data_IF_408537572224
#
_entry.id   IF_408537572224
#
_cell.length_a   1.000
_cell.length_b   1.000
_cell.length_c   1.000
_cell.angle_alpha   90.00
_cell.angle_beta   90.00
_cell.angle_gamma   90.00
#
_symmetry.space_group_name_H-M   'P 1'
#
loop_
_entity.id
_entity.type
_entity.pdbx_description
1 polymer ?
#
# COMPACT_ATOMS: atom_id res chain seq x y z
N UNK A 1 7.52 13.75 -1.16
CA UNK A 1 6.48 12.75 -2.25
C UNK A 1 6.92 13.36 -3.55
N UNK A 2 7.07 14.69 -3.72
CA UNK A 2 7.43 15.91 -4.93
C UNK A 2 8.85 14.74 -5.51
N UNK A 3 9.34 15.16 -4.90
CA UNK A 3 10.92 14.65 -5.43
C UNK A 3 11.40 13.44 -6.35
N UNK A 4 10.14 11.96 -6.05
CA UNK A 4 10.14 10.84 -6.86
C UNK A 4 9.39 11.09 -8.29
N UNK A 5 8.43 12.60 -8.25
CA UNK A 5 8.11 13.35 -9.87
C UNK A 5 8.97 13.65 -10.68
N UNK A 6 9.84 14.05 -10.56
CA UNK A 6 10.67 14.92 -11.42
C UNK A 6 11.43 13.67 -12.38
N UNK A 7 11.66 12.30 -12.08
CA UNK A 7 12.57 11.36 -13.24
C UNK A 7 12.03 9.78 -13.46
N UNK A 8 10.29 9.50 -13.11
CA UNK A 8 9.31 8.47 -13.59
C UNK A 8 8.28 9.05 -13.45
N UNK A 9 7.94 9.55 -14.91
CA UNK A 9 6.44 9.69 -15.51
C UNK A 9 5.16 9.35 -15.11
N UNK A 10 5.38 7.79 -15.04
CA UNK A 10 4.26 6.57 -14.70
C UNK A 10 3.89 6.30 -13.22
N UNK A 11 3.52 7.41 -12.54
CA UNK A 11 3.66 7.31 -10.80
C UNK A 11 2.01 7.25 -10.57
N UNK A 12 1.12 6.28 -10.13
CA UNK A 12 0.12 6.39 -9.75
C UNK A 12 0.17 7.07 -7.92
N UNK A 13 -0.89 7.55 -7.91
CA UNK A 13 -1.19 8.42 -6.70
C UNK A 13 -2.57 7.98 -5.55
N UNK A 14 -2.64 7.55 -4.83
CA UNK A 14 -3.77 6.95 -4.04
C UNK A 14 -3.81 7.36 -2.69
N UNK A 15 -4.84 7.78 -2.28
CA UNK A 15 -5.19 8.05 -0.55
C UNK A 15 -6.27 6.64 -0.42
N UNK A 16 -5.28 6.04 0.69
CA UNK A 16 -5.74 5.22 1.36
C UNK A 16 -6.67 5.33 2.77
N UNK A 17 -7.62 6.70 2.95
CA UNK A 17 -7.92 7.23 3.87
C UNK A 17 -6.98 7.02 5.19
N UNK A 18 -5.93 6.51 5.11
CA UNK A 18 -4.99 6.28 6.36
C UNK A 18 -3.64 6.88 6.27
N UNK A 19 -3.72 6.51 5.02
CA UNK A 19 -2.08 7.17 4.64
C UNK A 19 -2.44 7.65 3.13
N UNK A 20 -1.16 8.46 2.36
CA UNK A 20 -0.91 8.42 1.43
C UNK A 20 -0.21 7.74 0.74
N UNK A 21 -0.33 7.60 -0.84
CA UNK A 21 0.88 6.57 -1.56
C UNK A 21 1.25 6.92 -2.84
N UNK A 22 2.25 6.38 -2.88
CA UNK A 22 3.01 6.45 -4.52
C UNK A 22 3.59 5.09 -5.51
N UNK A 23 3.10 5.03 -6.49
CA UNK A 23 3.66 3.54 -6.65
C UNK A 23 4.85 3.90 -7.97
N UNK A 24 5.82 3.57 -8.01
CA UNK A 24 6.96 3.75 -8.91
C UNK A 24 7.32 2.31 -9.12
N UNK A 25 8.02 2.18 -10.59
CA UNK A 25 8.31 1.22 -11.17
C UNK A 25 10.04 1.10 -11.39
N UNK A 26 10.16 0.01 -10.71
CA UNK A 26 12.00 0.36 -10.75
C UNK A 26 12.30 -0.31 -12.04
N UNK A 27 13.65 0.29 -12.49
CA UNK A 27 13.92 -0.70 -13.70
C UNK A 27 13.74 -1.79 -14.07
N UNK A 28 14.34 -2.82 -13.18
CA UNK A 28 13.71 -4.18 -13.04
C UNK A 28 12.49 -4.23 -13.11
N UNK A 29 11.45 -3.68 -13.09
CA UNK A 29 9.99 -3.86 -13.07
C UNK A 29 9.64 -4.23 -11.83
N UNK A 30 10.41 -4.38 -10.38
CA UNK A 30 9.81 -4.70 -9.29
C UNK A 30 8.67 -2.80 -8.88
N UNK A 31 7.89 -3.31 -8.23
CA UNK A 31 7.21 -1.88 -7.83
C UNK A 31 7.35 -1.46 -6.51
N UNK A 32 7.64 -0.26 -6.47
CA UNK A 32 7.72 0.79 -4.88
C UNK A 32 6.67 1.02 -4.33
N UNK A 33 5.72 0.75 -3.12
CA UNK A 33 5.11 1.61 -2.53
C UNK A 33 5.79 2.36 -2.18
N UNK A 34 5.50 3.74 -1.97
CA UNK A 34 6.06 5.23 -1.05
C UNK A 34 5.13 5.77 -0.73
N UNK A 35 4.40 5.28 0.76
CA UNK A 35 3.61 5.37 1.98
C UNK A 35 3.95 6.45 2.75
N UNK A 36 2.71 7.75 2.92
CA UNK A 36 2.76 8.71 4.18
C UNK A 36 1.59 8.36 4.90
N UNK A 37 1.98 8.23 6.26
CA UNK A 37 0.73 7.63 6.73
C UNK A 37 0.05 8.33 7.50
N UNK A 38 -1.19 8.85 7.56
CA UNK A 38 -2.17 10.13 8.42
C UNK A 38 -1.83 9.82 10.11
N UNK A 39 -1.74 10.89 10.36
CA UNK A 39 -2.17 11.11 12.20
C UNK A 39 -3.34 9.85 12.02
N UNK A 40 -3.39 9.42 12.94
CA UNK A 40 -4.40 8.16 13.59
C UNK A 40 -5.56 8.75 14.33
N UNK A 41 -5.74 10.18 14.21
CA UNK A 41 -7.05 10.72 14.39
C UNK A 41 -7.48 11.90 13.13
N UNK A 42 -6.62 11.63 11.79
CA UNK A 42 -7.15 11.85 10.69
C UNK A 42 -8.01 10.52 10.11
N UNK A 43 -7.95 9.48 10.49
CA UNK A 43 -8.37 8.42 9.91
C UNK A 43 -10.24 8.32 9.65
N UNK A 44 -10.60 8.19 8.10
CA UNK A 44 -11.64 7.83 8.03
C UNK A 44 -11.92 6.04 8.34
N UNK A 45 -12.81 6.31 9.39
CA UNK A 45 -13.67 5.35 9.76
C UNK A 45 -14.59 4.52 9.55
N UNK A 46 -14.65 3.50 9.55
CA UNK A 46 -16.03 2.71 8.83
C UNK A 46 -16.39 1.78 10.08
N UNK A 47 -17.58 1.92 11.44
CA UNK A 47 -17.60 1.20 12.32
C UNK A 47 -16.54 1.51 12.88
N UNK A 48 -16.16 0.45 13.63
CA UNK A 48 -14.45 0.00 14.81
C UNK A 48 -13.63 0.27 13.38
N UNK A 49 -13.52 0.02 12.08
CA UNK A 49 -12.36 -0.12 11.17
C UNK A 49 -12.37 1.01 10.24
N UNK A 50 -10.59 0.94 10.07
CA UNK A 50 -10.63 2.68 9.29
C UNK A 50 -11.63 2.15 7.97
N UNK A 51 -11.75 2.89 7.17
CA UNK A 51 -12.75 2.75 6.04
C UNK A 51 -11.78 2.23 4.68
N UNK A 52 -11.77 1.28 4.14
CA UNK A 52 -10.98 1.19 3.27
C UNK A 52 -11.29 2.12 1.80
N UNK A 53 -10.57 2.63 1.37
CA UNK A 53 -10.74 3.59 0.17
C UNK A 53 -9.20 4.06 -0.30
N UNK A 54 -9.21 3.77 -2.06
CA UNK A 54 -8.34 4.25 -2.49
C UNK A 54 -8.67 5.17 -3.91
N UNK A 55 -9.01 6.29 -3.53
CA UNK A 55 -9.13 7.64 -3.71
C UNK A 55 -7.73 7.84 -4.63
N UNK A 56 -8.48 8.10 -6.15
CA UNK A 56 -6.90 8.46 -6.60
C UNK A 56 -6.83 10.18 -6.66
N UNK A 57 -5.60 10.31 -6.06
CA UNK A 57 -4.52 11.31 -5.78
C UNK A 57 -4.15 12.36 -7.60
N UNK A 58 -4.10 13.33 -7.39
CA UNK A 58 -3.11 14.28 -8.72
C UNK A 58 -1.60 14.34 -7.93
N UNK A 59 -0.71 14.90 -8.50
CA UNK A 59 0.24 16.13 -8.42
C UNK A 59 -0.06 17.06 -7.30
N UNK A 60 -1.07 17.75 -8.31
CA UNK A 60 -1.62 19.26 -7.69
C UNK A 60 -2.06 18.82 -6.17
N UNK A 61 -2.22 18.12 -5.47
CA UNK A 61 -2.74 17.50 -3.89
C UNK A 61 -1.39 17.86 -3.32
N UNK A 62 -0.19 17.25 -3.28
CA UNK A 62 1.35 17.55 -3.06
C UNK A 62 2.04 18.88 -3.43
N UNK A 63 1.29 19.92 -4.29
CA UNK A 63 2.00 20.91 -4.36
C UNK A 63 1.40 22.19 -3.74
N UNK A 64 1.15 22.39 -3.08
CA UNK A 64 0.44 22.90 -1.85
C UNK A 64 0.97 23.02 -0.61
N UNK A 65 2.03 22.05 -0.32
CA UNK A 65 2.19 21.33 0.99
C UNK A 65 3.20 22.47 1.59
N UNK A 66 3.34 22.69 2.60
CA UNK A 66 4.32 23.48 3.58
C UNK A 66 5.84 22.68 3.43
N UNK A 67 6.60 22.83 2.74
CA UNK A 67 7.98 22.29 2.71
C UNK A 67 7.79 21.74 0.86
N UNK A 68 6.85 21.43 0.62
CA UNK A 68 6.85 20.95 -1.02
C UNK A 68 8.24 21.52 -1.81
N UNK A 69 8.17 22.80 -1.90
CA UNK A 69 9.52 23.21 -2.68
C UNK A 69 10.76 23.15 -2.45
N UNK A 70 10.92 22.82 -1.19
CA UNK A 70 12.31 22.55 -0.54
C UNK A 70 12.95 21.38 -1.33
N UNK A 71 14.34 21.90 -1.07
CA UNK A 71 15.49 20.90 -2.02
C UNK A 71 15.56 19.80 -1.45
N UNK A 72 15.54 18.79 -1.78
CA UNK A 72 15.50 16.60 -1.86
C UNK A 72 16.73 16.66 -0.63
N UNK A 73 16.68 16.88 0.47
CA UNK A 73 18.27 16.89 1.35
C UNK A 73 17.99 14.78 1.54
N UNK A 74 17.10 14.26 1.32
CA UNK A 74 17.10 12.68 1.71
C UNK A 74 15.31 12.04 2.27
N UNK A 75 15.66 10.97 2.71
CA UNK A 75 14.68 10.59 2.94
C UNK A 75 14.06 11.28 4.89
N UNK A 76 13.39 11.18 5.61
CA UNK A 76 12.86 11.47 6.76
C UNK A 76 13.90 10.28 7.61
N UNK A 77 14.90 10.43 8.48
CA UNK A 77 15.58 9.68 9.14
C UNK A 77 14.45 8.38 10.16
N UNK A 78 13.29 8.72 10.17
CA UNK A 78 12.20 7.56 10.55
C UNK A 78 11.28 6.99 9.40
N UNK A 79 11.88 6.84 8.35
CA UNK A 79 11.74 6.11 7.25
C UNK A 79 11.49 4.65 7.10
N UNK A 80 10.59 3.86 7.32
CA UNK A 80 10.63 2.34 7.33
C UNK A 80 10.58 1.97 6.24
N UNK A 81 10.57 0.33 6.43
CA UNK A 81 10.54 -0.50 5.30
C UNK A 81 8.95 -1.20 5.78
N UNK A 82 7.98 -0.96 4.90
CA UNK A 82 6.51 -1.50 5.03
C UNK A 82 6.06 -2.61 5.36
N UNK A 83 6.05 -3.02 3.73
CA UNK A 83 5.68 -4.29 3.83
C UNK A 83 5.86 -5.21 2.24
N UNK A 84 6.34 -6.23 2.46
CA UNK A 84 6.40 -6.91 0.88
C UNK A 84 4.85 -7.01 0.28
N UNK A 85 4.26 -6.80 -0.66
CA UNK A 85 3.54 -7.54 -1.90
C UNK A 85 3.75 -8.55 -2.63
N UNK A 86 3.57 -9.61 -2.37
CA UNK A 86 3.86 -10.51 -4.14
C UNK A 86 2.35 -10.94 -4.67
N UNK A 87 2.69 -10.89 -5.67
CA UNK A 87 1.62 -11.19 -6.63
C UNK A 87 1.75 -12.92 -7.19
N UNK A 88 1.03 -13.82 -6.25
CA UNK A 88 1.32 -15.43 -6.21
C UNK A 88 0.12 -15.90 -7.64
N UNK A 89 0.96 -16.90 -8.25
CA UNK A 89 -0.27 -17.58 -9.05
C UNK A 89 -0.88 -18.48 -8.93
N UNK A 90 -1.24 -19.19 -7.51
CA UNK A 90 -2.21 -19.28 -6.34
C UNK A 90 -3.70 -18.52 -6.41
N UNK A 91 -4.97 -18.76 -7.13
CA UNK A 91 -5.62 -17.94 -7.44
C UNK A 91 -6.99 -17.87 -6.46
N UNK A 92 -6.64 -18.63 -5.48
CA UNK A 92 -7.51 -18.49 -3.75
C UNK A 92 -7.04 -18.52 -2.82
N UNK A 93 -5.46 -18.75 -3.04
CA UNK A 93 -4.23 -18.47 -1.84
C UNK A 93 -4.37 -19.80 -1.46
N UNK A 94 -4.90 -20.94 -1.71
CA UNK A 94 -5.35 -22.16 -0.66
C UNK A 94 -3.47 -22.98 -0.68
N UNK A 95 -2.94 -22.91 -1.36
CA UNK A 95 -1.32 -23.67 -1.44
C UNK A 95 -0.84 -22.44 -0.61
N UNK A 96 -0.71 -20.81 -0.92
CA UNK A 96 0.17 -20.05 -0.46
C UNK A 96 -0.22 -19.89 1.02
N UNK A 97 -1.72 -19.71 1.62
CA UNK A 97 -1.54 -19.53 2.54
C UNK A 97 -0.39 -20.29 4.16
N UNK A 98 -1.09 -21.37 4.05
CA UNK A 98 -0.50 -23.03 4.77
C UNK A 98 1.23 -22.26 4.84
N UNK A 99 1.87 -22.52 3.54
CA UNK A 99 2.91 -21.84 3.61
C UNK A 99 3.23 -20.73 4.74
N UNK A 100 3.06 -19.57 3.99
CA UNK A 100 3.32 -18.51 5.63
C UNK A 100 2.38 -19.18 6.61
N UNK A 101 1.45 -19.60 6.96
CA UNK A 101 1.02 -19.83 8.32
C UNK A 101 1.55 -20.94 9.05
N UNK A 102 1.68 -21.87 8.24
CA UNK A 102 2.03 -23.25 8.88
C UNK A 102 3.68 -23.53 9.36
N UNK A 103 4.39 -22.79 8.08
CA UNK A 103 5.63 -23.80 7.70
C UNK A 103 6.43 -22.40 8.30
N UNK A 104 5.91 -21.07 7.88
CA UNK A 104 6.67 -19.82 8.08
C UNK A 104 6.00 -19.27 9.48
N UNK A 105 5.04 -19.32 9.90
CA UNK A 105 4.33 -19.15 11.30
C UNK A 105 3.95 -17.77 11.83
N UNK A 106 3.41 -17.09 10.41
CA UNK A 106 2.74 -15.88 10.65
C UNK A 106 1.63 -15.55 10.86
N UNK A 107 0.70 -15.05 11.40
CA UNK A 107 -0.71 -14.77 11.35
C UNK A 107 -1.19 -13.91 10.14
N UNK A 108 -2.76 -14.39 10.39
CA UNK A 108 -3.68 -14.02 9.46
C UNK A 108 -4.17 -12.59 9.74
N UNK A 109 -3.76 -11.37 9.37
CA UNK A 109 -4.09 -10.16 10.37
C UNK A 109 -5.06 -9.04 9.28
N UNK A 110 -5.41 -10.14 8.16
CA UNK A 110 -6.71 -9.22 7.10
C UNK A 110 -6.52 -10.61 6.00
N UNK A 111 -8.11 -10.13 5.81
CA UNK A 111 -8.67 -10.81 3.98
C UNK A 111 -9.54 -10.71 3.78
N UNK A 112 -9.74 -9.34 2.78
CA UNK A 112 -10.40 -8.90 1.91
C UNK A 112 -10.50 -10.16 0.73
N UNK A 113 -11.64 -10.94 0.52
CA UNK A 113 -12.40 -11.98 -0.34
C UNK A 113 -11.09 -13.20 -0.35
N UNK A 114 -11.12 -13.92 -1.31
CA UNK A 114 -10.50 -15.08 -1.73
C UNK A 114 -8.83 -14.90 -2.15
N UNK A 115 -8.82 -13.51 -2.82
CA UNK A 115 -7.68 -12.95 -3.87
C UNK A 115 -6.52 -12.21 -2.81
N UNK A 116 -6.84 -12.29 -1.89
CA UNK A 116 -5.90 -10.75 -0.63
C UNK A 116 -6.20 -11.73 0.64
N UNK A 117 -4.63 -11.49 1.05
CA UNK A 117 -4.09 -12.14 2.20
C UNK A 117 -2.96 -10.85 2.88
N UNK A 118 -3.21 -10.36 4.22
CA UNK A 118 -2.14 -9.95 4.85
C UNK A 118 -1.86 -10.89 6.40
N UNK A 119 -0.24 -10.77 5.78
CA UNK A 119 -0.06 -11.58 7.35
C UNK A 119 1.36 -11.24 7.86
N UNK A 120 1.30 -11.84 8.78
CA UNK A 120 2.66 -11.07 9.68
C UNK A 120 2.82 -11.61 10.99
N UNK A 121 4.01 -10.79 12.09
CA UNK A 121 4.16 -11.90 13.28
C UNK A 121 4.02 -10.73 14.42
N UNK A 122 3.52 -9.91 14.14
CA UNK A 122 2.51 -8.99 15.15
C UNK A 122 1.16 -8.21 14.52
N UNK A 123 0.61 -7.90 16.10
CA UNK A 123 -0.57 -8.30 15.63
C UNK A 123 -1.11 -6.52 14.97
N UNK A 124 -0.21 -5.57 14.58
CA UNK A 124 -0.40 -4.31 13.95
C UNK A 124 0.36 -3.88 13.10
N UNK A 125 1.39 -4.69 12.47
CA UNK A 125 1.65 -4.38 10.98
C UNK A 125 1.53 -5.80 10.16
N UNK A 126 1.56 -6.21 9.43
CA UNK A 126 1.20 -7.46 8.25
C UNK A 126 3.21 -7.02 7.64
N UNK A 127 3.66 -7.81 7.56
CA UNK A 127 5.16 -7.49 7.31
C UNK A 127 4.76 -8.49 5.37
N UNK A 128 3.65 -9.08 5.35
CA UNK A 128 3.51 -9.77 3.63
C UNK A 128 2.46 -9.53 3.25
N UNK A 129 1.91 -8.70 2.17
CA UNK A 129 0.43 -9.28 1.62
C UNK A 129 0.57 -9.93 0.26
N UNK A 130 -0.37 -11.06 0.19
CA UNK A 130 -0.46 -11.76 -1.01
C UNK A 130 -1.83 -11.23 -1.94
N UNK A 131 -1.34 -10.91 -3.33
CA UNK A 131 -2.29 -10.90 -4.16
C UNK A 131 -2.11 -11.90 -5.21
N UNK A 132 -3.22 -12.37 -5.78
CA UNK A 132 -3.16 -13.33 -6.70
C UNK A 132 -2.77 -12.34 -8.07
N UNK A 133 -2.31 -13.17 -9.02
CA UNK A 133 -2.10 -12.06 -10.26
C UNK A 133 -2.88 -12.15 -11.06
N UNK A 134 -4.08 -12.73 -11.10
CA UNK A 134 -5.35 -12.62 -11.92
C UNK A 134 -5.81 -11.72 -11.55
N UNK A 135 -6.03 -11.03 -10.04
CA UNK A 135 -6.66 -9.92 -9.69
C UNK A 135 -6.69 -8.45 -10.74
N UNK A 136 -7.45 -8.00 -11.46
CA UNK A 136 -7.49 -6.98 -12.11
C UNK A 136 -7.68 -5.43 -10.95
N UNK A 137 -6.74 -5.53 -10.31
CA UNK A 137 -6.98 -4.46 -9.08
C UNK A 137 -8.09 -4.36 -7.96
N UNK A 138 -8.76 -2.87 -7.46
CA UNK A 138 -9.51 -2.78 -7.10
C UNK A 138 -10.11 -2.17 -8.07
N UNK A 139 -11.43 -2.75 -8.36
CA UNK A 139 -12.94 -2.36 -8.97
C UNK A 139 -12.98 -0.72 -8.51
N UNK A 140 -13.49 0.10 -9.52
CA UNK A 140 -13.90 1.40 -9.17
C UNK A 140 -14.90 1.67 -8.41
N UNK A 141 -14.91 2.62 -7.48
CA UNK A 141 -15.91 2.46 -6.95
C UNK A 141 -17.37 3.50 -7.80
N UNK A 142 -18.33 2.66 -7.90
CA UNK A 142 -19.57 3.06 -8.65
C UNK A 142 -19.55 4.64 -8.38
N UNK A 143 -19.91 5.63 -9.04
CA UNK A 143 -20.24 6.80 -9.12
C UNK A 143 -21.86 6.71 -8.63
N UNK A 144 -22.25 7.31 -7.62
CA UNK A 144 -23.53 7.90 -7.09
C UNK A 144 -24.68 8.17 -8.02
#
# INVERSE_FOLDING_TARGET
MKHCTAAHTDAELTDHSVARSRYVTHPDGHCVEITCARPRQEWRRQGESPAVVAERLTLEDFTGEPGADAPFEGQPADTELGHVQLKVTDAELEDSEPFYTELLGLDVQGRPGKMFLAAGATRHRALLVLTNRFSTGPEPVPEA
#
